data_IF_208696321992
#
_entry.id   IF_208696321992
#
_cell.length_a   1.000
_cell.length_b   1.000
_cell.length_c   1.000
_cell.angle_alpha   90.00
_cell.angle_beta   90.00
_cell.angle_gamma   90.00
#
_symmetry.space_group_name_H-M   'P 1'
#
loop_
_entity.id
_entity.type
_entity.pdbx_description
1 polymer ?
#
# COMPACT_ATOMS: atom_id res chain seq x y z
N UNK A 1 -3.36 20.52 -15.87
CA UNK A 1 -3.11 19.87 -14.76
C UNK A 1 -4.78 19.23 -14.26
N UNK A 2 -4.11 18.16 -13.39
CA UNK A 2 -5.16 17.59 -12.83
C UNK A 2 -5.14 18.05 -10.94
N UNK A 3 -6.24 18.58 -10.77
CA UNK A 3 -6.14 18.83 -9.73
C UNK A 3 -6.27 17.36 -8.88
N UNK A 4 -5.23 17.43 -7.43
CA UNK A 4 -5.19 16.38 -6.67
C UNK A 4 -5.82 16.83 -5.26
N UNK A 5 -7.16 16.30 -4.32
CA UNK A 5 -7.50 15.92 -3.50
C UNK A 5 -6.79 14.26 -2.97
N UNK A 6 -7.45 14.53 -1.04
CA UNK A 6 -6.79 13.30 -0.45
C UNK A 6 -7.62 13.47 0.89
N UNK A 7 -8.20 12.06 0.78
CA UNK A 7 -8.56 11.43 2.31
C UNK A 7 -7.56 10.23 3.27
N UNK A 8 -7.76 10.26 4.84
CA UNK A 8 -7.09 9.37 5.32
C UNK A 8 -8.52 8.87 5.84
N UNK A 9 -8.34 8.37 6.06
CA UNK A 9 -9.65 7.30 6.21
C UNK A 9 -9.41 6.43 7.83
N UNK A 10 -10.18 7.14 9.35
CA UNK A 10 -10.00 7.09 10.55
C UNK A 10 -10.93 6.89 11.10
N UNK A 11 -11.31 5.69 12.27
CA UNK A 11 -12.47 5.46 12.94
C UNK A 11 -12.11 6.85 14.18
N UNK A 12 -13.39 7.39 14.54
CA UNK A 12 -13.89 8.68 15.25
C UNK A 12 -12.85 7.64 16.77
N UNK A 13 -13.67 6.55 17.41
CA UNK A 13 -12.61 6.25 18.61
C UNK A 13 -11.46 6.24 18.78
N UNK A 14 -10.41 6.27 17.53
CA UNK A 14 -8.84 6.47 17.08
C UNK A 14 -8.30 7.56 17.10
N UNK A 15 -7.93 8.43 18.30
CA UNK A 15 -7.65 9.99 18.40
C UNK A 15 -6.28 10.32 18.15
N UNK A 16 -5.72 8.83 19.11
CA UNK A 16 -3.94 9.07 18.70
C UNK A 16 -3.87 8.56 17.41
N UNK A 17 -4.08 7.81 16.48
CA UNK A 17 -3.63 7.48 15.34
C UNK A 17 -4.08 8.51 13.96
N UNK A 18 -5.12 9.59 14.27
CA UNK A 18 -5.62 10.89 14.06
C UNK A 18 -4.67 11.85 14.06
N UNK A 19 -4.23 11.94 15.42
CA UNK A 19 -3.40 12.98 16.16
C UNK A 19 -1.53 12.67 14.91
N UNK A 20 -1.52 11.18 14.77
CA UNK A 20 -0.41 11.00 14.65
C UNK A 20 -0.38 11.35 12.75
N UNK A 21 -1.39 10.75 12.22
CA UNK A 21 -1.49 11.42 10.79
C UNK A 21 -1.94 12.80 10.44
N UNK A 22 -2.43 13.55 11.26
CA UNK A 22 -2.57 15.06 11.24
C UNK A 22 -1.14 15.92 10.92
N UNK A 23 0.01 15.11 12.45
CA UNK A 23 1.55 15.66 12.39
C UNK A 23 1.79 15.38 11.02
N UNK A 24 1.94 14.23 10.42
CA UNK A 24 2.52 13.55 9.66
C UNK A 24 2.40 14.50 8.23
N UNK A 25 1.50 14.49 7.93
CA UNK A 25 0.37 15.25 6.89
C UNK A 25 0.63 16.73 7.19
N UNK A 26 0.95 17.82 8.15
CA UNK A 26 1.52 19.07 8.56
C UNK A 26 2.75 19.24 8.57
N UNK A 27 3.69 18.28 8.63
CA UNK A 27 5.49 18.19 8.81
C UNK A 27 5.68 18.21 7.17
N UNK A 28 4.94 17.21 6.13
CA UNK A 28 5.34 17.26 4.75
C UNK A 28 4.22 18.42 3.92
N UNK A 29 3.52 19.37 4.51
CA UNK A 29 2.49 20.36 4.19
C UNK A 29 1.68 19.91 3.18
N UNK A 30 1.11 18.55 3.53
CA UNK A 30 0.12 18.21 2.62
C UNK A 30 -1.09 18.17 3.38
N UNK A 31 -1.00 18.77 4.59
CA UNK A 31 -2.76 18.93 5.10
C UNK A 31 -3.46 19.89 4.27
N UNK A 32 -3.24 20.90 3.42
CA UNK A 32 -4.18 21.70 2.54
C UNK A 32 -4.99 20.58 1.59
N UNK A 33 -4.41 19.50 0.99
CA UNK A 33 -5.34 18.66 0.07
C UNK A 33 -5.71 17.45 0.64
N UNK A 34 -4.80 17.28 1.90
CA UNK A 34 -5.27 15.89 2.38
C UNK A 34 -6.11 16.19 3.56
N UNK A 35 -7.56 15.41 3.75
CA UNK A 35 -8.92 15.76 4.69
C UNK A 35 -8.95 14.14 5.40
N UNK A 36 -9.39 14.49 6.41
CA UNK A 36 -9.92 13.40 7.39
C UNK A 36 -11.20 12.65 6.89
N UNK A 37 -11.74 11.25 6.63
CA UNK A 37 -12.77 10.78 6.55
C UNK A 37 -13.45 10.28 7.38
N UNK A 38 -14.31 10.27 8.05
CA UNK A 38 -14.55 9.41 9.26
C UNK A 38 -14.63 7.43 9.00
N UNK A 39 -14.04 7.16 9.55
CA UNK A 39 -14.27 5.31 8.69
C UNK A 39 -16.15 4.89 9.17
N UNK A 40 -16.60 4.03 9.13
CA UNK A 40 -17.41 3.40 8.90
C UNK A 40 -17.82 2.53 10.17
N UNK A 41 -18.23 2.44 11.10
CA UNK A 41 -18.18 2.06 12.50
C UNK A 41 -19.11 0.74 12.29
N UNK A 42 -18.21 -0.72 12.12
CA UNK A 42 -18.83 -1.50 11.98
C UNK A 42 -19.73 -2.30 13.29
N UNK A 43 -19.53 -1.63 14.36
CA UNK A 43 -19.98 -2.01 15.30
C UNK A 43 -21.15 -1.48 15.61
N UNK A 44 -21.95 -0.45 15.03
CA UNK A 44 -22.76 0.23 15.01
C UNK A 44 -23.81 -0.22 13.58
N UNK A 45 -23.11 -0.20 12.81
CA UNK A 45 -23.88 -0.82 11.22
C UNK A 45 -23.79 -1.63 10.68
N UNK A 46 -22.85 -2.30 10.95
CA UNK A 46 -22.73 -3.72 10.54
C UNK A 46 -23.41 -4.71 10.51
N UNK A 47 -23.89 -5.60 9.16
CA UNK A 47 -24.91 -6.40 9.21
C UNK A 47 -24.57 -7.53 9.48
N UNK A 48 -23.81 -8.18 9.88
CA UNK A 48 -23.65 -9.30 10.40
C UNK A 48 -23.65 -9.36 11.93
N UNK A 49 -24.09 -11.31 12.53
CA UNK A 49 -23.80 -10.84 13.60
C UNK A 49 -22.12 -11.12 14.20
N UNK A 50 -21.10 -11.34 13.75
CA UNK A 50 -20.11 -11.02 13.54
C UNK A 50 -19.32 -10.16 13.62
N UNK A 51 -18.25 -9.54 14.62
CA UNK A 51 -17.86 -8.17 15.44
C UNK A 51 -16.75 -8.26 13.65
N UNK A 52 -15.67 -9.22 13.81
CA UNK A 52 -15.03 -8.90 13.13
C UNK A 52 -15.43 -8.88 11.32
N UNK A 53 -16.39 -9.58 10.76
CA UNK A 53 -16.79 -9.67 9.82
C UNK A 53 -17.26 -7.66 9.47
N UNK A 54 -17.66 -7.56 10.46
CA UNK A 54 -18.49 -6.19 10.57
C UNK A 54 -17.24 -5.18 10.38
N UNK A 55 -15.84 -5.23 11.15
CA UNK A 55 -15.05 -4.93 10.93
C UNK A 55 -14.52 -5.09 9.23
N UNK A 56 -14.58 -5.82 8.79
CA UNK A 56 -13.87 -6.01 7.58
C UNK A 56 -15.31 -5.08 6.36
N UNK A 57 -16.36 -5.34 6.61
CA UNK A 57 -17.38 -4.83 6.12
C UNK A 57 -17.44 -2.88 6.03
N UNK A 58 -16.98 -2.80 7.56
CA UNK A 58 -16.91 -1.21 7.64
C UNK A 58 -15.56 -0.40 7.01
N UNK A 59 -14.72 -1.61 7.31
CA UNK A 59 -13.14 -0.99 6.25
C UNK A 59 -13.90 -0.65 4.79
N UNK A 60 -13.77 -1.76 3.90
CA UNK A 60 -14.45 -1.97 2.73
C UNK A 60 -15.55 -0.60 2.43
N UNK A 61 -16.40 -0.46 3.30
CA UNK A 61 -17.54 0.16 3.37
C UNK A 61 -16.91 1.93 3.24
N UNK A 62 -15.60 2.09 4.18
CA UNK A 62 -15.03 3.26 4.06
C UNK A 62 -14.06 3.92 3.16
N UNK A 63 -13.78 2.85 2.57
CA UNK A 63 -12.83 2.97 1.17
C UNK A 63 -14.18 3.40 -0.32
N UNK A 64 -15.14 2.21 -0.23
CA UNK A 64 -16.07 2.69 -1.04
C UNK A 64 -16.75 4.26 -1.08
N UNK A 65 -17.12 4.87 0.72
CA UNK A 65 -17.79 5.92 0.34
C UNK A 65 -16.50 6.95 0.45
N UNK A 66 -15.64 7.06 0.19
CA UNK A 66 -14.73 8.21 -0.01
C UNK A 66 -14.47 8.16 -1.78
N UNK A 67 -14.40 7.12 -2.07
CA UNK A 67 -14.12 6.76 -3.22
C UNK A 67 -15.68 7.36 -4.11
N UNK A 68 -17.01 7.63 -3.82
CA UNK A 68 -18.41 7.50 -4.57
C UNK A 68 -18.64 9.57 -3.90
N UNK A 69 -17.87 9.74 -3.08
CA UNK A 69 -18.01 11.21 -2.45
C UNK A 69 -16.97 12.31 -3.26
N UNK A 70 -15.38 11.83 -3.56
CA UNK A 70 -14.32 12.17 -4.02
C UNK A 70 -15.13 12.67 -5.42
N UNK A 71 -14.80 14.11 -5.71
CA UNK A 71 -14.19 15.14 -6.70
C UNK A 71 -14.45 14.16 -7.79
N UNK A 72 -15.34 14.03 -9.07
CA UNK A 72 -15.15 13.06 -9.91
C UNK A 72 -13.73 13.40 -10.90
N UNK A 73 -13.68 14.40 -10.83
CA UNK A 73 -12.56 15.30 -12.00
C UNK A 73 -10.92 15.14 -11.18
N UNK A 74 -10.86 14.91 -10.13
CA UNK A 74 -9.66 14.88 -9.57
C UNK A 74 -8.74 13.50 -9.80
N UNK A 75 -7.48 13.84 -9.24
CA UNK A 75 -7.00 12.20 -8.30
C UNK A 75 -7.26 12.10 -7.24
N UNK A 76 -7.49 11.31 -6.49
CA UNK A 76 -7.76 11.16 -5.11
C UNK A 76 -6.89 10.39 -4.20
N UNK A 77 -5.81 10.66 -3.44
CA UNK A 77 -5.12 10.01 -2.64
C UNK A 77 -6.32 9.40 -1.63
N UNK A 78 -6.07 8.12 -1.07
CA UNK A 78 -7.02 7.49 -0.15
C UNK A 78 -5.96 6.73 0.67
N UNK A 79 -5.43 7.09 2.11
CA UNK A 79 -5.15 6.72 2.77
C UNK A 79 -5.55 5.91 3.90
N UNK A 80 -5.13 4.72 5.20
CA UNK A 80 -5.54 4.33 6.44
C UNK A 80 -4.51 5.15 7.34
N UNK A 81 -5.15 5.08 8.55
CA UNK A 81 -5.04 6.08 9.63
C UNK A 81 -3.83 5.28 10.26
N UNK A 82 -3.21 3.96 10.02
CA UNK A 82 -2.06 3.73 10.61
C UNK A 82 -0.85 3.33 9.80
N UNK A 83 -0.81 4.45 8.67
CA UNK A 83 0.78 4.21 7.96
C UNK A 83 1.47 5.17 8.20
N UNK A 84 2.60 4.83 7.72
CA UNK A 84 3.69 6.29 7.77
C UNK A 84 3.79 6.96 6.28
N UNK A 85 3.89 8.02 6.31
CA UNK A 85 3.86 8.96 4.94
C UNK A 85 6.15 8.98 4.95
N UNK A 86 6.32 8.56 3.61
CA UNK A 86 7.13 8.69 3.33
C UNK A 86 7.83 10.55 3.06
N UNK A 87 8.99 11.12 3.77
CA UNK A 87 9.04 12.68 3.39
C UNK A 87 8.84 13.04 1.88
N UNK A 88 9.37 11.62 1.27
CA UNK A 88 9.26 12.20 -0.66
C UNK A 88 7.96 12.05 -0.92
N UNK A 89 6.65 11.74 -0.07
CA UNK A 89 5.39 11.67 -0.51
C UNK A 89 4.80 13.00 -1.42
N UNK A 90 5.23 13.83 -1.28
CA UNK A 90 4.82 15.36 -1.81
C UNK A 90 5.79 15.78 -3.00
N UNK A 91 6.70 15.26 -3.27
CA UNK A 91 7.39 15.23 -4.42
C UNK A 91 7.17 14.54 -5.15
N UNK A 92 6.41 13.02 -5.39
CA UNK A 92 5.67 12.39 -6.52
C UNK A 92 4.63 12.13 -6.41
N UNK A 93 3.74 12.75 -5.20
CA UNK A 93 1.70 12.76 -4.63
C UNK A 93 1.75 14.61 -5.08
N UNK A 94 2.02 14.81 -6.19
CA UNK A 94 1.44 16.22 -6.46
C UNK A 94 0.94 16.49 -8.15
N UNK A 95 0.14 17.79 -8.64
CA UNK A 95 -0.39 17.66 -9.45
C UNK A 95 0.14 17.78 -10.65
N UNK A 96 1.55 18.18 -10.96
CA UNK A 96 2.93 18.19 -12.17
C UNK A 96 2.70 16.35 -11.94
N UNK A 97 3.60 16.01 -11.42
CA UNK A 97 3.16 14.70 -11.48
C UNK A 97 2.16 13.86 -11.66
N UNK A 98 1.14 13.85 -11.02
CA UNK A 98 0.09 12.57 -11.43
C UNK A 98 -0.32 13.17 -12.66
N UNK A 99 -0.83 14.50 -12.89
CA UNK A 99 -1.00 14.60 -14.71
C UNK A 99 0.05 13.69 -15.42
N UNK A 100 1.44 13.68 -15.21
CA UNK A 100 2.17 13.28 -16.34
C UNK A 100 1.99 11.55 -16.21
N UNK A 101 1.90 11.02 -15.02
CA UNK A 101 1.08 10.06 -14.91
C UNK A 101 0.25 9.54 -15.48
N UNK A 102 -0.77 10.08 -15.62
CA UNK A 102 -2.43 10.34 -16.09
C UNK A 102 -2.54 10.00 -17.73
N UNK A 103 -1.47 11.16 -18.20
CA UNK A 103 -1.19 11.28 -19.55
C UNK A 103 -0.84 10.13 -20.18
N UNK A 104 0.50 9.57 -19.70
CA UNK A 104 1.27 8.95 -20.57
C UNK A 104 0.77 7.74 -19.70
N UNK A 105 0.27 7.23 -19.25
CA UNK A 105 -0.88 5.77 -18.71
C UNK A 105 -2.42 6.46 -18.82
N UNK A 106 -2.89 6.64 -19.77
CA UNK A 106 -4.98 7.29 -19.82
C UNK A 106 -5.40 6.21 -19.69
N UNK A 107 -5.03 4.33 -19.33
CA UNK A 107 -5.85 3.47 -19.03
C UNK A 107 -5.75 3.22 -17.46
N UNK A 108 -4.87 4.15 -16.98
CA UNK A 108 -4.75 3.84 -15.63
C UNK A 108 -5.59 4.00 -14.74
N UNK A 109 -6.32 2.97 -13.56
CA UNK A 109 -7.32 3.38 -12.93
C UNK A 109 -6.77 3.75 -11.40
N UNK A 110 -6.09 3.10 -11.34
CA UNK A 110 -5.52 3.21 -10.09
C UNK A 110 -4.61 3.15 -9.25
N UNK A 111 -3.12 3.66 -8.67
CA UNK A 111 -2.17 3.21 -8.50
C UNK A 111 -1.87 3.23 -6.64
N UNK A 112 -1.16 2.17 -6.51
CA UNK A 112 -1.16 1.91 -4.91
C UNK A 112 0.49 2.10 -4.53
N UNK A 113 0.45 2.87 -3.40
CA UNK A 113 1.44 3.74 -2.63
C UNK A 113 2.39 2.42 -1.97
N UNK A 114 1.75 1.36 -1.29
CA UNK A 114 1.93 0.08 -0.84
C UNK A 114 1.31 -0.85 -1.45
N UNK A 115 1.66 -1.81 -1.01
CA UNK A 115 0.86 -3.38 -1.41
C UNK A 115 1.74 -4.24 -0.22
N UNK A 116 1.10 -5.47 0.01
CA UNK A 116 1.52 -6.73 0.25
C UNK A 116 1.98 -7.87 -1.77
N UNK A 117 3.08 -8.03 -1.69
CA UNK A 117 3.15 -8.57 -2.63
C UNK A 117 3.09 -9.74 -2.64
N UNK A 118 2.61 -10.84 -3.91
CA UNK A 118 2.75 -11.78 -4.06
C UNK A 118 4.49 -12.25 -3.90
N UNK A 119 5.17 -13.31 -3.09
CA UNK A 119 6.44 -13.42 -2.52
C UNK A 119 7.41 -13.70 -3.62
N UNK A 120 7.13 -13.86 -4.70
CA UNK A 120 7.84 -14.45 -6.03
C UNK A 120 8.38 -13.44 -6.64
N UNK A 121 7.53 -12.31 -6.44
CA UNK A 121 8.18 -11.21 -7.15
C UNK A 121 8.39 -9.93 -5.92
N UNK A 122 8.85 -10.21 -4.49
CA UNK A 122 10.10 -9.71 -3.68
C UNK A 122 11.30 -9.21 -4.43
N UNK A 123 11.65 -10.30 -4.74
CA UNK A 123 13.66 -10.07 -5.40
C UNK A 123 13.69 -9.12 -6.78
N UNK A 124 12.90 -8.89 -7.67
CA UNK A 124 12.76 -7.91 -8.42
C UNK A 124 12.25 -6.57 -7.65
N UNK A 125 11.68 -6.50 -6.78
CA UNK A 125 10.54 -5.21 -6.23
C UNK A 125 11.90 -4.47 -5.27
N UNK A 126 12.74 -5.40 -4.24
CA UNK A 126 14.01 -4.82 -3.48
C UNK A 126 14.90 -4.76 -4.81
N UNK A 127 15.13 -4.75 -5.62
CA UNK A 127 16.06 -4.33 -6.78
C UNK A 127 15.68 -2.99 -7.58
N UNK A 128 14.48 -3.03 -7.85
CA UNK A 128 13.83 -1.74 -7.82
C UNK A 128 13.81 -0.79 -6.97
N UNK A 129 13.85 -1.05 -5.69
CA UNK A 129 13.84 -0.18 -4.71
C UNK A 129 15.77 0.33 -4.76
N UNK A 130 16.32 -0.17 -4.72
CA UNK A 130 17.82 -0.17 -5.02
C UNK A 130 18.79 0.44 -6.02
N UNK A 131 17.51 0.42 -6.90
CA UNK A 131 17.80 1.38 -8.13
C UNK A 131 17.55 3.03 -7.95
N UNK A 132 16.41 3.02 -7.45
CA UNK A 132 15.66 4.16 -7.22
C UNK A 132 16.04 4.80 -5.82
N UNK A 133 16.71 4.00 -4.76
CA UNK A 133 17.20 4.67 -3.75
C UNK A 133 19.02 4.45 -3.47
N UNK A 134 19.87 4.75 -4.10
CA UNK A 134 21.20 4.42 -4.22
C UNK A 134 21.79 4.45 -3.28
N UNK A 135 21.71 5.25 -2.44
CA UNK A 135 22.50 5.31 -1.13
C UNK A 135 22.39 3.83 -0.42
N UNK A 136 21.50 3.35 -0.29
CA UNK A 136 21.18 2.03 0.55
C UNK A 136 22.08 0.83 0.59
N UNK A 137 23.04 1.00 -0.19
CA UNK A 137 23.69 -0.14 -1.00
C UNK A 137 24.88 0.57 0.21
N UNK A 138 25.38 2.03 0.25
CA UNK A 138 26.13 2.61 1.32
C UNK A 138 26.34 2.15 2.46
N UNK A 139 27.18 1.62 3.20
CA UNK A 139 27.17 0.70 4.55
C UNK A 139 27.02 2.06 5.82
N UNK A 140 27.87 2.77 5.32
CA UNK A 140 28.29 4.40 6.01
C UNK A 140 27.13 5.58 5.81
N UNK A 141 26.33 5.00 4.98
CA UNK A 141 25.62 6.62 4.86
C UNK A 141 24.81 7.37 6.01
N UNK A 142 24.54 8.56 6.29
CA UNK A 142 23.51 8.82 7.42
C UNK A 142 22.12 8.36 7.04
N UNK A 143 21.42 8.38 8.26
CA UNK A 143 20.07 7.61 7.52
C UNK A 143 19.38 8.44 7.20
N UNK A 144 19.54 9.54 6.89
CA UNK A 144 18.13 10.77 5.76
C UNK A 144 18.74 10.55 4.47
N UNK A 145 20.07 10.12 4.82
CA UNK A 145 20.60 10.44 3.07
C UNK A 145 20.67 9.06 2.62
N UNK A 146 20.88 7.92 3.15
CA UNK A 146 20.70 6.74 3.20
C UNK A 146 19.32 6.18 2.12
N UNK A 147 18.22 6.94 2.70
CA UNK A 147 16.93 6.76 1.58
C UNK A 147 16.13 7.79 0.93
N UNK A 148 17.71 8.67 0.32
CA UNK A 148 17.32 9.45 -0.83
C UNK A 148 16.72 8.88 -1.46
N UNK A 149 15.71 9.30 -2.48
CA UNK A 149 14.98 8.83 -3.83
C UNK A 149 15.33 9.82 -5.11
N UNK A 150 15.75 8.80 -5.92
CA UNK A 150 16.33 9.55 -7.07
C UNK A 150 15.01 9.09 -8.23
N UNK A 151 13.71 8.57 -7.85
CA UNK A 151 12.62 8.53 -8.62
C UNK A 151 11.81 7.56 -8.35
N UNK A 152 11.08 6.52 -9.17
CA UNK A 152 9.89 5.90 -8.77
C UNK A 152 9.98 4.50 -10.06
N UNK A 153 9.91 3.29 -9.55
CA UNK A 153 9.32 2.28 -10.32
C UNK A 153 7.83 2.52 -10.50
N UNK A 154 7.29 2.11 -11.66
CA UNK A 154 6.01 2.20 -11.77
C UNK A 154 5.49 1.03 -12.67
N UNK A 155 5.69 -0.68 -11.65
CA UNK A 155 5.09 -1.45 -12.73
C UNK A 155 3.75 -1.73 -12.89
N UNK A 156 3.22 -2.53 -13.55
CA UNK A 156 1.52 -3.27 -13.53
C UNK A 156 1.88 -3.85 -12.37
N UNK A 157 0.58 -4.16 -11.67
CA UNK A 157 -0.07 -4.44 -10.47
C UNK A 157 -0.18 -5.73 -10.24
N UNK A 158 -0.85 -6.48 -11.63
CA UNK A 158 -1.39 -7.85 -12.10
C UNK A 158 -0.70 -9.20 -11.26
N UNK A 159 0.65 -9.27 -11.99
CA UNK A 159 1.65 -10.12 -11.17
C UNK A 159 1.77 -9.88 -9.69
N UNK A 160 1.79 -8.38 -9.47
CA UNK A 160 2.40 -8.37 -8.02
C UNK A 160 1.92 -8.23 -6.33
N UNK A 161 0.49 -7.31 -6.77
CA UNK A 161 -0.87 -7.09 -5.98
C UNK A 161 -1.07 -8.79 -5.06
N UNK A 162 -0.88 -8.43 -4.15
CA UNK A 162 -1.59 -9.77 -3.65
C UNK A 162 -2.90 -9.12 -2.60
N UNK A 163 -2.74 -8.09 -1.42
CA UNK A 163 -3.31 -7.56 -0.71
C UNK A 163 -2.70 -6.28 -0.55
N UNK A 164 -3.64 -5.97 1.01
CA UNK A 164 -3.56 -4.15 1.17
C UNK A 164 -4.29 -3.34 0.84
N UNK A 165 -4.60 -2.09 1.28
CA UNK A 165 -5.47 -1.00 0.59
C UNK A 165 -4.68 0.55 1.36
N UNK A 166 -3.72 0.15 2.16
CA UNK A 166 -3.51 1.01 3.21
C UNK A 166 -2.55 2.51 2.55
N UNK A 167 -2.54 2.63 1.20
CA UNK A 167 -2.92 3.96 0.47
C UNK A 167 -2.61 3.63 -0.71
N UNK A 168 -3.56 4.46 -1.70
CA UNK A 168 -3.00 4.37 -2.76
C UNK A 168 -3.83 5.94 -4.02
N UNK A 169 -3.95 5.95 -4.69
CA UNK A 169 -4.26 6.82 -5.44
C UNK A 169 -5.42 6.50 -6.65
N UNK A 170 -6.54 7.21 -6.91
CA UNK A 170 -7.71 7.03 -8.09
C UNK A 170 -7.84 7.88 -8.92
N UNK A 171 -7.78 7.82 -10.30
CA UNK A 171 -7.63 8.42 -11.12
C UNK A 171 -8.94 9.09 -11.80
N UNK A 172 -9.20 10.26 -12.05
CA UNK A 172 -10.80 10.13 -12.70
C UNK A 172 -11.43 9.28 -13.40
N UNK A 173 -10.57 8.48 -14.51
CA UNK A 173 -11.12 6.89 -14.80
C UNK A 173 -11.91 5.87 -14.05
N UNK A 174 -10.23 5.86 -13.32
CA UNK A 174 -10.54 4.73 -11.90
C UNK A 174 -12.16 5.12 -11.45
N UNK A 175 -12.40 6.32 -10.81
CA UNK A 175 -13.27 6.31 -9.84
C UNK A 175 -14.32 5.50 -11.06
N UNK A 176 -14.50 6.54 -12.15
CA UNK A 176 -15.58 5.84 -13.12
C UNK A 176 -15.91 4.12 -13.27
N UNK A 177 -14.56 3.60 -13.26
CA UNK A 177 -14.46 2.67 -12.94
C UNK A 177 -14.77 1.66 -11.89
N UNK A 178 -14.59 1.63 -10.84
CA UNK A 178 -14.75 1.42 -9.54
C UNK A 178 -16.52 1.58 -8.92
N UNK A 179 -17.02 2.40 -9.32
CA UNK A 179 -18.15 2.67 -8.77
C UNK A 179 -18.74 1.62 -9.94
N UNK A 180 -18.89 1.19 -11.33
CA UNK A 180 -19.58 -0.22 -11.92
C UNK A 180 -19.27 -1.29 -11.34
N UNK A 181 -18.00 -1.40 -10.56
CA UNK A 181 -17.58 -2.26 -10.15
C UNK A 181 -18.18 -2.85 -8.61
N UNK A 182 -18.12 -1.47 -8.29
CA UNK A 182 -18.86 -1.77 -6.84
C UNK A 182 -20.18 -2.20 -6.74
N UNK A 183 -21.15 -1.28 -7.79
CA UNK A 183 -22.30 -1.67 -8.13
C UNK A 183 -22.78 -3.29 -8.46
N UNK A 184 -21.57 -3.55 -9.75
CA UNK A 184 -21.65 -5.16 -9.94
C UNK A 184 -21.82 -6.08 -9.06
N UNK A 185 -20.75 -5.53 -7.46
CA UNK A 185 -20.36 -6.50 -6.32
C UNK A 185 -21.48 -6.46 -5.52
N UNK A 186 -21.90 -7.89 -5.61
CA UNK A 186 -23.00 -8.51 -4.20
C UNK A 186 -22.71 -8.85 -3.09
N UNK A 187 -21.29 -9.34 -2.89
CA UNK A 187 -20.81 -10.55 -2.06
C UNK A 187 -19.85 -9.25 -0.83
N UNK A 188 -21.14 -8.90 0.15
CA UNK A 188 -20.63 -7.56 1.16
C UNK A 188 -19.64 -7.94 2.25
N UNK A 189 -19.20 -9.13 2.68
CA UNK A 189 -18.37 -9.83 3.24
C UNK A 189 -16.70 -9.76 2.94
N UNK A 190 -16.29 -9.46 1.14
CA UNK A 190 -15.28 -9.40 1.11
C UNK A 190 -14.31 -8.15 1.08
N UNK A 191 -12.87 -8.60 1.55
CA UNK A 191 -12.40 -7.25 1.81
C UNK A 191 -12.23 -6.54 0.43
N UNK A 192 -11.70 -5.48 0.77
CA UNK A 192 -11.80 -4.02 -0.55
C UNK A 192 -10.33 -4.35 -1.50
N UNK A 193 -9.36 -4.32 -0.57
CA UNK A 193 -7.88 -5.44 -1.05
C UNK A 193 -8.37 -6.63 -1.99
N UNK A 194 -9.22 -7.49 -1.25
CA UNK A 194 -8.94 -8.64 -2.41
C UNK A 194 -9.90 -8.42 -3.39
N UNK A 195 -11.39 -7.90 -3.01
CA UNK A 195 -11.71 -6.91 -4.54
C UNK A 195 -10.39 -6.62 -5.46
N UNK A 196 -9.91 -5.85 -4.93
CA UNK A 196 -8.62 -5.00 -6.00
C UNK A 196 -7.71 -5.88 -6.76
N UNK A 197 -7.86 -7.03 -5.76
CA UNK A 197 -6.80 -8.22 -6.39
C UNK A 197 -7.43 -8.68 -7.08
N UNK A 198 -8.53 -9.87 -7.29
CA UNK A 198 -9.32 -10.41 -8.26
C UNK A 198 -10.08 -9.61 -9.43
N UNK A 199 -9.96 -7.94 -9.24
CA UNK A 199 -10.39 -7.00 -10.58
C UNK A 199 -9.35 -7.20 -11.14
N UNK A 200 -7.87 -6.76 -10.58
CA UNK A 200 -6.73 -6.36 -11.48
C UNK A 200 -6.26 -7.43 -12.02
N UNK A 201 -6.49 -9.02 -11.19
CA UNK A 201 -5.52 -9.98 -11.59
C UNK A 201 -7.01 -10.27 -13.24
N UNK A 202 -8.58 -10.16 -13.27
CA UNK A 202 -8.93 -10.14 -14.23
C UNK A 202 -9.00 -8.99 -15.41
N UNK A 203 -8.15 -7.95 -14.83
CA UNK A 203 -7.91 -7.26 -15.85
C UNK A 203 -9.10 -5.83 -15.82
N UNK A 204 -10.16 -6.07 -15.32
CA UNK A 204 -11.27 -5.25 -14.90
C UNK A 204 -10.90 -3.98 -14.39
N UNK A 205 -9.35 -3.87 -14.00
CA UNK A 205 -9.06 -2.95 -12.96
C UNK A 205 -7.84 -2.45 -13.38
N UNK A 206 -7.11 -1.40 -13.81
CA UNK A 206 -5.62 -1.41 -14.42
C UNK A 206 -5.13 -0.93 -13.59
N UNK A 207 -4.03 -1.07 -12.96
CA UNK A 207 -3.56 -0.75 -11.89
C UNK A 207 -1.99 -0.85 -11.51
N UNK A 208 -1.37 -0.04 -11.06
CA UNK A 208 0.11 -0.16 -11.00
C UNK A 208 0.27 0.20 -9.70
N UNK A 209 2.02 -0.34 -9.45
CA UNK A 209 2.35 0.11 -8.08
C UNK A 209 3.45 1.05 -7.82
N UNK A 210 3.95 2.04 -7.08
CA UNK A 210 5.01 2.73 -6.87
C UNK A 210 5.89 1.65 -6.13
N UNK A 211 7.77 2.31 -6.78
CA UNK A 211 8.39 0.94 -6.40
C UNK A 211 9.73 1.84 -5.81
N UNK A 212 9.89 2.84 -4.65
CA UNK A 212 9.58 2.43 -3.25
C UNK A 212 8.60 2.83 -3.55
N UNK A 213 7.47 1.95 -1.99
CA UNK A 213 6.46 2.02 -1.41
C UNK A 213 6.65 3.55 -1.04
N UNK A 214 5.92 4.54 -0.66
CA UNK A 214 5.29 6.05 -0.25
C UNK A 214 4.74 6.16 0.97
N UNK A 215 3.70 5.27 0.91
CA UNK A 215 3.09 4.88 2.28
C UNK A 215 3.65 3.32 2.78
N UNK A 216 3.52 3.08 3.89
CA UNK A 216 3.36 1.67 4.38
C UNK A 216 3.11 1.65 5.94
N UNK A 217 2.01 0.59 6.46
CA UNK A 217 1.77 0.03 7.82
C UNK A 217 3.04 0.31 8.60
N UNK A 218 3.27 0.40 9.94
CA UNK A 218 4.10 0.02 10.93
C UNK A 218 4.46 -1.49 10.85
N UNK A 219 5.65 -2.10 11.07
CA UNK A 219 5.70 -2.94 11.41
C UNK A 219 5.36 -4.33 11.88
N UNK A 220 5.17 -3.47 12.94
CA UNK A 220 3.62 -4.09 14.14
C UNK A 220 2.56 -3.37 14.33
N UNK A 221 1.54 -3.15 13.62
CA UNK A 221 0.29 -2.18 13.71
C UNK A 221 -0.09 -3.81 14.35
N UNK A 222 -1.27 -2.84 15.40
CA UNK A 222 -2.51 -3.84 15.96
C UNK A 222 -3.47 -3.08 15.48
N UNK A 223 -4.12 -4.23 14.49
CA UNK A 223 -5.60 -3.63 13.69
C UNK A 223 -6.87 -3.59 14.74
N UNK A 224 -7.48 -2.54 14.25
CA UNK A 224 -8.91 -2.39 15.07
C UNK A 224 -9.96 -3.37 14.67
N UNK A 225 -9.54 -4.27 13.48
CA UNK A 225 -10.43 -5.16 13.07
C UNK A 225 -10.37 -6.52 14.17
N UNK A 226 -11.46 -7.19 14.71
CA UNK A 226 -11.52 -8.28 15.29
C UNK A 226 -11.15 -9.50 14.74
N UNK A 227 -10.16 -9.89 14.17
CA UNK A 227 -9.71 -11.02 12.97
C UNK A 227 -9.47 -12.29 13.96
N UNK A 228 -9.60 -12.08 15.44
CA UNK A 228 -9.81 -13.35 15.99
C UNK A 228 -11.44 -14.00 15.88
N UNK A 229 -12.12 -13.54 15.97
CA UNK A 229 -13.34 -13.61 15.32
C UNK A 229 -13.78 -14.19 14.21
N UNK A 230 -12.71 -14.11 12.98
CA UNK A 230 -13.03 -14.80 11.69
C UNK A 230 -12.64 -16.32 11.67
N UNK A 231 -12.84 -16.74 10.75
CA UNK A 231 -12.27 -17.95 10.39
C UNK A 231 -10.86 -18.17 10.04
N UNK A 232 -10.02 -19.05 10.67
CA UNK A 232 -8.53 -18.99 10.81
C UNK A 232 -8.42 -19.06 9.48
N UNK A 233 -8.78 -20.18 8.72
CA UNK A 233 -8.32 -19.98 7.43
C UNK A 233 -8.37 -18.49 6.16
N UNK A 234 -8.92 -17.77 6.98
CA UNK A 234 -8.92 -16.47 6.21
C UNK A 234 -7.49 -15.42 6.51
N UNK A 235 -7.07 -16.09 8.16
CA UNK A 235 -5.61 -15.02 8.38
C UNK A 235 -4.68 -15.82 8.34
N UNK A 236 -3.35 -14.60 7.68
CA UNK A 236 -2.10 -15.05 7.70
C UNK A 236 -1.68 -15.40 9.17
N UNK A 237 -0.88 -16.88 9.39
CA UNK A 237 -0.18 -16.91 10.43
C UNK A 237 0.46 -15.99 10.80
N UNK A 238 1.10 -16.12 11.79
CA UNK A 238 1.80 -15.28 12.56
C UNK A 238 2.82 -14.37 12.04
N UNK A 239 3.79 -15.49 12.04
CA UNK A 239 4.94 -16.12 10.96
C UNK A 239 4.98 -15.00 9.34
N UNK A 240 3.88 -15.49 8.98
CA UNK A 240 3.92 -14.91 7.48
C UNK A 240 3.26 -13.36 7.28
N UNK A 241 2.22 -13.17 8.38
CA UNK A 241 1.99 -11.84 8.69
C UNK A 241 3.55 -10.63 8.96
N UNK A 242 4.02 -11.08 10.26
CA UNK A 242 5.76 -10.51 10.86
C UNK A 242 6.53 -10.39 9.18
N UNK A 243 6.28 -11.33 8.49
CA UNK A 243 6.97 -11.16 7.35
C UNK A 243 6.90 -10.49 6.44
N UNK A 244 5.89 -10.66 6.33
CA UNK A 244 4.89 -9.51 5.40
C UNK A 244 5.21 -8.29 5.76
N UNK A 245 4.55 -7.54 6.80
CA UNK A 245 5.05 -6.76 7.43
C UNK A 245 6.61 -6.34 6.93
N UNK A 246 7.68 -6.92 7.57
CA UNK A 246 9.08 -6.73 7.09
C UNK A 246 9.62 -6.07 5.81
N UNK A 247 9.15 -7.52 4.50
CA UNK A 247 8.85 -6.91 3.44
C UNK A 247 8.70 -5.99 2.91
N UNK A 248 7.06 -5.39 3.27
CA UNK A 248 6.83 -3.77 2.96
C UNK A 248 7.68 -2.84 3.42
N UNK A 249 8.29 -2.58 4.77
CA UNK A 249 8.73 -1.67 5.42
C UNK A 249 10.00 -1.73 4.67
N UNK A 250 10.81 -2.93 4.55
CA UNK A 250 11.68 -3.00 3.24
C UNK A 250 11.93 -2.44 2.28
N UNK A 251 10.50 -2.40 1.12
CA UNK A 251 10.11 -1.88 0.50
C UNK A 251 9.81 -0.05 0.30
N UNK A 252 9.78 0.41 1.86
CA UNK A 252 9.48 1.95 1.91
C UNK A 252 10.41 3.17 1.86
N UNK A 253 10.29 4.10 1.00
CA UNK A 253 10.72 4.85 0.65
C UNK A 253 11.13 6.16 2.16
N UNK A 254 11.51 5.22 3.01
CA UNK A 254 12.39 5.89 4.09
C UNK A 254 12.79 5.00 5.38
N UNK A 255 12.57 5.20 6.31
CA UNK A 255 14.06 4.21 7.61
C UNK A 255 12.86 3.44 7.29
N UNK A 256 13.60 2.30 6.94
CA UNK A 256 12.02 1.10 7.46
C UNK A 256 11.70 0.49 8.75
N UNK A 257 12.43 0.92 10.03
CA UNK A 257 11.89 0.90 11.39
C UNK A 257 12.07 -0.45 11.67
N UNK A 258 12.49 -1.20 10.80
CA UNK A 258 13.01 -2.84 11.58
C UNK A 258 14.15 -2.68 12.15
N UNK A 259 13.98 -3.95 13.40
CA UNK A 259 15.51 -3.83 13.94
C UNK A 259 15.30 -5.60 13.44
N UNK A 260 16.66 -6.17 12.95
CA UNK A 260 17.13 -7.34 12.17
C UNK A 260 16.75 -8.34 13.53
N UNK A 261 17.28 -8.37 14.25
CA UNK A 261 17.39 -8.97 15.54
C UNK A 261 15.43 -9.73 15.45
N UNK A 262 14.78 -9.03 15.54
CA UNK A 262 13.02 -9.05 15.06
C UNK A 262 12.69 -9.98 13.98
N UNK A 263 13.59 -9.74 13.23
CA UNK A 263 12.86 -10.25 11.89
C UNK A 263 14.32 -11.85 11.71
N UNK A 264 15.20 -11.25 11.95
CA UNK A 264 16.43 -13.06 11.79
C UNK A 264 15.78 -14.50 12.60
N UNK A 265 14.85 -14.36 13.61
CA UNK A 265 14.39 -15.11 14.28
C UNK A 265 13.06 -16.18 13.30
N UNK A 266 12.41 -15.56 12.28
CA UNK A 266 11.47 -15.64 11.62
C UNK A 266 11.84 -16.20 10.36
N UNK A 267 13.19 -16.07 10.40
CA UNK A 267 13.95 -16.60 8.44
C UNK A 267 13.81 -18.46 8.94
N UNK A 268 13.61 -18.93 7.96
CA UNK A 268 14.24 -20.43 7.83
C UNK A 268 14.79 -20.61 6.61
N UNK A 269 15.83 -21.63 7.19
CA UNK A 269 16.93 -22.32 6.15
C UNK A 269 16.04 -23.43 5.40
N UNK A 270 15.44 -22.24 4.34
CA UNK A 270 14.95 -23.91 3.30
C UNK A 270 15.97 -24.16 1.89
N UNK A 271 15.57 -25.30 1.72
CA UNK A 271 16.82 -25.83 1.23
C UNK A 271 16.39 -25.61 -0.02
N UNK A 272 17.52 -24.55 -0.68
CA UNK A 272 17.16 -24.16 -2.10
C UNK A 272 18.46 -25.20 -3.01
N UNK A 273 17.73 -25.69 -4.03
CA UNK A 273 18.55 -26.57 -4.86
C UNK A 273 19.93 -25.91 -6.02
N UNK A 274 20.82 -26.13 -5.92
CA UNK A 274 22.26 -25.96 -6.58
C UNK A 274 21.74 -24.94 -8.13
N UNK A 275 21.00 -25.12 -8.41
CA UNK A 275 20.35 -24.35 -9.90
C UNK A 275 19.48 -22.86 -9.21
N UNK A 276 18.56 -22.97 -8.21
CA UNK A 276 18.47 -21.77 -7.55
C UNK A 276 19.16 -21.10 -7.24
N UNK A 277 20.58 -21.19 -6.25
CA UNK A 277 21.89 -20.67 -5.57
C UNK A 277 21.78 -20.08 -7.03
N UNK A 278 22.62 -20.52 -7.92
CA UNK A 278 23.66 -20.53 -9.46
C UNK A 278 22.75 -19.56 -10.18
N UNK A 279 21.47 -19.65 -10.54
CA UNK A 279 20.46 -18.85 -11.08
C UNK A 279 20.41 -17.34 -10.24
N UNK A 280 20.07 -16.84 -8.88
CA UNK A 280 19.94 -16.30 -8.23
C UNK A 280 21.71 -15.47 -8.22
N UNK A 281 22.53 -15.68 -8.70
CA UNK A 281 23.81 -15.10 -8.07
C UNK A 281 24.18 -14.40 -9.57
N UNK A 282 23.96 -15.44 -11.04
CA UNK A 282 23.69 -15.17 -12.05
C UNK A 282 22.52 -13.58 -12.49
N UNK A 283 21.65 -13.67 -11.80
CA UNK A 283 20.57 -12.17 -11.52
C UNK A 283 21.33 -11.18 -11.00
N UNK A 284 21.98 -11.40 -10.19
CA UNK A 284 22.74 -10.25 -9.10
C UNK A 284 23.58 -10.18 -9.65
N UNK A 285 24.79 -10.87 -10.66
CA UNK A 285 25.73 -10.52 -11.43
C UNK A 285 25.23 -9.89 -12.66
N UNK A 286 24.26 -10.04 -13.16
CA UNK A 286 23.88 -9.43 -14.14
C UNK A 286 23.53 -7.99 -14.30
N UNK A 287 22.81 -7.85 -13.13
CA UNK A 287 22.13 -6.48 -12.02
C UNK A 287 23.07 -5.50 -11.78
N UNK A 288 24.20 -6.02 -11.56
CA UNK A 288 25.47 -5.38 -11.04
C UNK A 288 26.01 -4.46 -11.98
N UNK A 289 26.02 -5.15 -13.27
CA UNK A 289 26.77 -4.83 -14.82
C UNK A 289 26.29 -3.75 -15.65
N UNK A 290 24.84 -2.85 -15.02
CA UNK A 290 24.19 -2.03 -15.73
C UNK A 290 24.10 -0.96 -14.77
#
# INVERSE_FOLDING_TARGET
MIKVDGYFINLDRSEDRRASMNRQLEDLGCGHFIRRFPAVNGALEGPFDNTGQNGVWACRRSHEQVILQADEASATVILEDDVDISRHFPDIINEGVISNIIDSTPELDIFFLDCSPFFDQIPLLIRTTERYMRNRKIADAAEPDRHQLDGIGFPDARTIYAFCAAGYVVTPKGKASLRRLFEATQEAHMPIDILYRDWIASGALKANITVPFLVTPKYMSQSTIEYGELDQAQLLGERQSRLTGAIRRMLFASNPGIVQDEVEPLLCDAPASPEYRLTMRMYESLWAAQ
#
